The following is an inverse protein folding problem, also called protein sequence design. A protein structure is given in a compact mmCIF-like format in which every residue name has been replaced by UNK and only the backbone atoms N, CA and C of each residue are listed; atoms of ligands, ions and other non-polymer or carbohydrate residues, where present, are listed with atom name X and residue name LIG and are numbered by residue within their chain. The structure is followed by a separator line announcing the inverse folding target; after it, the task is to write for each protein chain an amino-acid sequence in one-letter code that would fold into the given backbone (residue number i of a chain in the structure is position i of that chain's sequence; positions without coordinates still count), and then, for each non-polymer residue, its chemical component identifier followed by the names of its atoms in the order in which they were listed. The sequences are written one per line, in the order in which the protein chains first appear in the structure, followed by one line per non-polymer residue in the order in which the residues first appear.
data_IF_597661663735
#
_entry.id   IF_597661663735
#
_cell.length_a   1.000
_cell.length_b   1.000
_cell.length_c   1.000
_cell.angle_alpha   90.00
_cell.angle_beta   90.00
_cell.angle_gamma   90.00
#
_symmetry.space_group_name_H-M   'P 1'
#
loop_
_entity.id
_entity.type
_entity.pdbx_description
1 polymer ?
#
# COMPACT_ATOMS: atom_id res chain seq x y z
N UNK A 1 -7.02 14.77 10.55
CA UNK A 1 -7.16 13.65 11.56
C UNK A 1 -5.96 12.74 11.34
N UNK A 2 -5.55 12.52 12.67
CA UNK A 2 -4.58 11.19 12.64
C UNK A 2 -5.22 10.13 13.27
N UNK A 3 -4.96 8.97 11.65
CA UNK A 3 -5.55 7.25 11.74
C UNK A 3 -4.67 7.13 13.22
N UNK A 4 -5.35 6.41 13.86
CA UNK A 4 -4.96 5.90 15.22
C UNK A 4 -3.83 4.49 14.66
N UNK A 5 -2.40 4.67 14.32
CA UNK A 5 -0.87 4.06 14.23
C UNK A 5 -1.19 2.78 14.69
N UNK A 6 -2.08 2.29 15.31
CA UNK A 6 -2.52 0.70 15.58
C UNK A 6 -3.09 -0.07 15.32
N UNK A 7 -2.86 -0.33 14.05
CA UNK A 7 -3.19 -1.52 13.21
C UNK A 7 -1.83 -2.68 13.07
N UNK A 8 -2.33 -3.86 13.88
CA UNK A 8 -1.08 -4.44 13.78
C UNK A 8 -0.45 -4.81 12.59
N UNK A 9 0.99 -5.19 12.49
CA UNK A 9 1.92 -5.50 11.55
C UNK A 9 1.61 -6.82 11.00
N UNK A 10 0.91 -6.74 9.68
CA UNK A 10 0.75 -8.16 9.08
C UNK A 10 2.22 -8.67 9.29
N UNK A 11 1.71 -9.80 10.30
CA UNK A 11 2.74 -10.71 10.05
C UNK A 11 3.17 -11.74 9.08
N UNK A 12 4.65 -11.74 8.51
CA UNK A 12 5.00 -12.16 7.48
C UNK A 12 4.68 -10.92 6.30
N UNK A 13 4.31 -9.80 6.69
CA UNK A 13 4.63 -8.69 5.59
C UNK A 13 5.71 -7.29 6.03
N UNK A 14 6.50 -7.25 4.63
CA UNK A 14 7.34 -6.17 4.71
C UNK A 14 6.97 -4.75 5.01
N UNK A 15 5.44 -4.41 4.01
CA UNK A 15 4.77 -2.91 4.35
C UNK A 15 3.76 -2.89 5.65
N UNK A 16 3.33 -1.85 5.96
CA UNK A 16 2.14 -1.66 6.58
C UNK A 16 1.31 -2.12 5.79
N UNK A 17 0.11 -2.20 6.76
CA UNK A 17 -1.11 -2.72 6.46
C UNK A 17 -1.78 -1.41 5.77
N UNK A 18 -1.16 -0.50 5.85
CA UNK A 18 -1.55 0.79 5.20
C UNK A 18 -1.35 0.80 3.63
N UNK A 19 -0.18 0.05 3.32
CA UNK A 19 0.63 0.56 2.39
C UNK A 19 -0.57 -0.90 1.50
N UNK A 20 -0.15 -1.72 2.19
CA UNK A 20 -0.94 -3.18 1.67
C UNK A 20 -1.83 -2.82 1.17
N UNK A 21 -3.18 -2.22 1.96
CA UNK A 21 -4.50 -1.68 1.44
C UNK A 21 -4.85 -0.31 0.57
N UNK A 22 -3.80 0.57 0.41
CA UNK A 22 -3.34 1.37 -0.52
C UNK A 22 -3.38 1.17 -1.84
N UNK A 23 -2.18 -0.21 -1.92
CA UNK A 23 -1.92 -0.98 -3.64
C UNK A 23 -3.01 -1.69 -3.81
N UNK A 24 -3.93 -2.21 -2.92
CA UNK A 24 -4.83 -3.13 -3.32
C UNK A 24 -5.85 -2.31 -3.75
N UNK A 25 -6.14 -1.09 -3.19
CA UNK A 25 -7.30 -0.79 -3.41
C UNK A 25 -7.18 0.04 -4.92
N UNK A 26 -5.92 1.09 -5.66
CA UNK A 26 -5.09 1.25 -6.51
C UNK A 26 -5.01 0.38 -7.74
N UNK A 27 -4.56 -0.80 -7.18
CA UNK A 27 -4.97 -2.00 -8.29
C UNK A 27 -6.33 -2.22 -9.01
N UNK A 28 -7.29 -2.44 -7.94
CA UNK A 28 -8.66 -2.47 -8.37
C UNK A 28 -9.43 -1.28 -8.93
N UNK A 29 -9.36 -0.01 -7.88
CA UNK A 29 -10.28 1.27 -8.81
C UNK A 29 -9.41 1.65 -10.01
N UNK A 30 -8.42 1.23 -10.44
CA UNK A 30 -7.86 1.77 -11.78
C UNK A 30 -7.24 0.60 -13.34
N UNK A 31 -7.54 -0.59 -12.53
CA UNK A 31 -7.23 -1.69 -12.67
C UNK A 31 -5.61 -1.67 -13.70
N UNK A 32 -4.82 -1.08 -12.38
CA UNK A 32 -3.32 -0.99 -12.80
C UNK A 32 -3.17 -2.27 -12.95
N UNK A 33 -1.71 -2.45 -13.13
CA UNK A 33 -0.79 -3.68 -13.59
C UNK A 33 -0.11 -3.67 -11.70
N UNK A 34 0.42 -4.78 -11.53
CA UNK A 34 1.30 -4.81 -10.14
C UNK A 34 2.29 -3.86 -10.64
N UNK A 35 2.76 -4.09 -11.35
CA UNK A 35 4.38 -3.02 -11.98
C UNK A 35 3.65 -1.23 -11.95
N UNK A 36 2.61 -1.01 -12.50
CA UNK A 36 2.48 0.67 -12.19
C UNK A 36 1.97 1.00 -10.60
N UNK A 37 1.54 -0.04 -10.22
CA UNK A 37 1.38 0.16 -8.42
C UNK A 37 2.87 0.33 -7.81
N UNK A 38 3.70 -0.40 -8.19
CA UNK A 38 4.95 -0.46 -7.75
C UNK A 38 5.27 0.80 -8.54
N UNK A 39 5.46 1.24 -9.56
CA UNK A 39 6.01 2.70 -9.56
C UNK A 39 5.24 3.91 -8.81
N UNK A 40 3.92 3.50 -8.76
CA UNK A 40 3.26 4.76 -7.97
C UNK A 40 4.02 4.45 -6.55
N UNK A 41 3.78 3.26 -6.07
CA UNK A 41 4.54 3.33 -4.74
C UNK A 41 6.11 3.95 -4.15
N UNK A 42 6.14 3.38 -5.39
CA UNK A 42 8.21 4.37 -5.83
C UNK A 42 8.38 6.03 -5.56
N UNK A 43 7.02 6.52 -6.38
CA UNK A 43 6.62 8.00 -6.67
C UNK A 43 6.39 8.59 -4.97
N UNK A 44 5.88 8.28 -3.94
CA UNK A 44 5.46 8.25 -2.94
C UNK A 44 6.85 7.79 -1.89
N UNK A 45 7.81 7.28 -2.34
CA UNK A 45 9.08 7.04 -0.95
C UNK A 45 9.08 5.56 -0.65
N UNK A 46 8.09 4.48 -0.87
CA UNK A 46 7.45 3.86 0.14
C UNK A 46 7.78 2.03 -0.46
N UNK A 47 8.50 2.11 -1.47
CA UNK A 47 9.57 1.35 -1.87
C UNK A 47 11.10 1.92 -2.61
#
# INVERSE_FOLDING_TARGET
MKLPSSFPRLKGFRFPREIVAYAVWAYYRFALSTADVEDLLAERGVI
#
